data_IF_382124336263
#
_entry.id   IF_382124336263
#
_cell.length_a   1.000
_cell.length_b   1.000
_cell.length_c   1.000
_cell.angle_alpha   90.00
_cell.angle_beta   90.00
_cell.angle_gamma   90.00
#
_symmetry.space_group_name_H-M   'P 1'
#
loop_
_entity.id
_entity.type
_entity.pdbx_description
1 polymer ?
#
# COMPACT_ATOMS: atom_id res chain seq x y z
N UNK A 1 -23.04 6.95 0.42
CA UNK A 1 -21.81 8.20 -0.30
C UNK A 1 -20.77 8.06 0.56
N UNK A 2 -19.84 7.84 0.36
CA UNK A 2 -18.16 7.92 0.78
C UNK A 2 -17.21 8.41 0.98
N UNK A 3 -17.28 9.32 -0.52
CA UNK A 3 -15.79 10.15 -0.53
C UNK A 3 -14.67 9.22 -0.74
N UNK A 4 -13.66 9.30 -1.61
CA UNK A 4 -12.16 8.87 -1.65
C UNK A 4 -11.35 10.25 -1.69
N UNK A 5 -10.11 9.81 -0.69
CA UNK A 5 -8.46 10.46 -1.49
C UNK A 5 -8.42 10.38 -2.64
N UNK A 6 -8.19 11.20 -3.40
CA UNK A 6 -7.43 11.31 -4.82
C UNK A 6 -5.73 12.07 -4.86
N UNK A 7 -5.07 11.07 -5.60
CA UNK A 7 -3.73 11.21 -5.03
C UNK A 7 -2.98 10.73 -7.17
N UNK A 8 -2.06 11.72 -7.05
CA UNK A 8 -1.33 11.60 -8.57
C UNK A 8 -0.49 10.67 -8.68
N UNK A 9 -0.10 9.86 -9.74
CA UNK A 9 0.74 9.21 -9.73
C UNK A 9 2.15 9.78 -10.04
N UNK A 10 2.07 10.52 -10.63
CA UNK A 10 3.44 11.88 -10.04
C UNK A 10 3.02 12.46 -8.76
N UNK A 11 4.07 12.13 -8.18
CA UNK A 11 4.32 12.43 -6.97
C UNK A 11 5.17 13.63 -6.50
N UNK A 12 6.22 13.84 -4.87
CA UNK A 12 6.95 14.55 -5.08
C UNK A 12 7.98 14.88 -6.13
N UNK A 13 8.75 15.37 -6.29
CA UNK A 13 9.63 16.25 -7.57
C UNK A 13 9.35 15.01 -8.75
N UNK A 14 8.10 15.01 -9.01
CA UNK A 14 7.96 14.16 -10.36
C UNK A 14 8.44 12.92 -10.19
N UNK A 15 8.48 11.78 -8.61
CA UNK A 15 8.81 10.05 -8.70
C UNK A 15 7.81 9.89 -8.62
N UNK A 16 7.29 8.56 -8.61
CA UNK A 16 6.23 7.64 -8.95
C UNK A 16 6.10 7.75 -7.28
N UNK A 17 4.89 7.69 -6.81
CA UNK A 17 4.29 7.61 -5.68
C UNK A 17 4.82 7.24 -4.90
N UNK A 18 4.56 5.41 -5.14
CA UNK A 18 4.74 4.13 -4.61
C UNK A 18 6.38 4.00 -4.38
N UNK A 19 7.19 4.45 -4.59
CA UNK A 19 8.70 4.71 -4.76
C UNK A 19 9.25 5.93 -3.82
N UNK A 20 8.21 6.72 -3.59
CA UNK A 20 8.09 7.88 -2.41
C UNK A 20 7.90 7.30 -0.94
N UNK A 21 6.66 6.56 -1.45
CA UNK A 21 5.90 6.69 0.06
C UNK A 21 6.13 5.40 0.74
N UNK A 22 6.28 4.13 0.02
CA UNK A 22 6.85 2.89 0.68
C UNK A 22 8.11 2.81 0.54
N UNK A 23 8.33 3.41 1.72
CA UNK A 23 10.28 2.78 2.23
C UNK A 23 9.67 2.26 3.95
N UNK A 24 10.96 1.46 3.95
CA UNK A 24 10.89 0.92 5.45
C UNK A 24 10.67 2.23 6.80
N UNK A 25 11.29 3.16 6.59
CA UNK A 25 11.84 4.36 7.14
C UNK A 25 10.14 5.18 7.77
N UNK A 26 9.64 5.41 6.05
CA UNK A 26 8.10 5.80 6.64
C UNK A 26 7.04 4.74 7.14
N UNK A 27 7.26 3.77 6.89
CA UNK A 27 6.31 2.80 7.27
C UNK A 27 6.76 2.40 8.86
N UNK A 28 7.87 2.50 9.44
CA UNK A 28 8.07 2.37 11.01
C UNK A 28 7.37 3.73 11.63
N UNK A 29 7.51 4.81 10.67
CA UNK A 29 7.05 6.40 11.48
C UNK A 29 5.31 5.82 11.73
N UNK A 30 5.07 5.89 10.61
CA UNK A 30 3.19 5.33 10.58
C UNK A 30 2.72 4.38 11.11
N UNK A 31 3.63 3.14 11.67
CA UNK A 31 3.09 2.02 12.68
C UNK A 31 3.53 2.36 13.97
N UNK A 32 4.52 3.54 14.31
CA UNK A 32 4.59 3.57 15.17
C UNK A 32 3.81 4.95 15.65
N UNK A 33 2.88 5.55 15.20
CA UNK A 33 1.76 6.84 15.58
C UNK A 33 0.65 6.42 15.68
N UNK A 34 -0.27 7.01 16.41
CA UNK A 34 -1.34 6.62 16.38
C UNK A 34 -2.54 6.56 15.52
N UNK A 35 -3.56 5.61 15.20
CA UNK A 35 -4.03 5.39 13.73
C UNK A 35 -4.59 6.66 13.08
N UNK A 36 -4.94 7.65 14.32
CA UNK A 36 -5.60 8.57 13.77
C UNK A 36 -4.67 10.11 13.31
N UNK A 37 -3.88 10.02 13.79
CA UNK A 37 -2.91 10.72 13.60
C UNK A 37 -2.25 10.30 12.43
N UNK A 38 -2.00 8.97 11.94
CA UNK A 38 -0.90 8.56 11.01
C UNK A 38 -2.17 8.82 9.46
N UNK A 39 -3.50 8.54 9.42
CA UNK A 39 -4.80 9.04 8.75
C UNK A 39 -4.41 10.75 8.10
N UNK A 40 -4.58 11.09 9.25
CA UNK A 40 -4.65 13.01 9.56
C UNK A 40 -3.40 13.16 8.78
N UNK A 41 -2.37 12.92 8.67
CA UNK A 41 -1.28 13.26 7.72
C UNK A 41 -0.96 12.87 6.23
N UNK A 42 -1.21 11.33 6.29
CA UNK A 42 -1.74 10.90 4.57
C UNK A 42 -3.11 12.28 4.18
N UNK A 43 -3.89 13.11 5.25
CA UNK A 43 -5.01 13.42 4.61
C UNK A 43 -4.59 14.81 3.81
N UNK A 44 -3.56 15.12 5.04
CA UNK A 44 -2.65 16.33 4.96
C UNK A 44 -1.64 16.42 3.75
N UNK A 45 -1.03 15.55 3.94
CA UNK A 45 -0.53 15.32 2.66
C UNK A 45 -0.87 15.41 0.89
N UNK A 46 -2.08 14.61 0.81
CA UNK A 46 -3.42 14.82 -0.66
C UNK A 46 -3.77 16.04 -0.53
N UNK A 47 -3.79 16.60 0.56
CA UNK A 47 -4.48 17.82 0.20
C UNK A 47 -3.84 18.94 -0.41
N UNK A 48 -2.23 18.80 0.08
CA UNK A 48 -1.17 19.38 -1.05
C UNK A 48 -1.35 19.57 -2.13
N UNK A 49 -2.19 18.35 -2.70
CA UNK A 49 -2.35 18.92 -4.35
C UNK A 49 -3.30 20.07 -4.89
N UNK A 50 -4.60 19.25 -3.91
CA UNK A 50 -6.06 19.94 -4.27
C UNK A 50 -6.61 19.81 -2.56
N UNK A 51 -7.59 21.27 -2.33
CA UNK A 51 -8.15 20.62 -1.42
C UNK A 51 -9.66 19.87 -1.86
N UNK A 52 -9.53 18.52 -1.01
CA UNK A 52 -10.85 17.74 -1.36
C UNK A 52 -12.38 17.88 -0.79
N UNK A 53 -12.10 18.70 0.50
CA UNK A 53 -13.22 19.42 0.75
C UNK A 53 -14.05 20.55 -0.30
N UNK A 54 -13.62 21.41 -1.03
CA UNK A 54 -13.45 22.42 -1.69
C UNK A 54 -13.87 21.59 -3.10
N UNK A 55 -13.66 20.22 -3.48
CA UNK A 55 -14.13 19.73 -4.94
C UNK A 55 -14.71 18.68 -4.50
N UNK A 56 -15.80 18.11 -3.17
CA UNK A 56 -16.96 17.18 -2.52
C UNK A 56 -16.61 15.77 -2.93
N UNK A 57 -15.24 15.51 -2.32
CA UNK A 57 -14.40 14.13 -2.62
C UNK A 57 -14.16 13.30 -1.24
N UNK A 58 -13.56 14.43 -0.41
CA UNK A 58 -13.61 14.09 0.99
C UNK A 58 -14.34 12.94 1.70
N UNK A 59 -13.34 12.07 2.05
CA UNK A 59 -14.69 10.56 2.98
C UNK A 59 -15.27 10.94 3.92
N UNK A 60 -16.71 10.51 4.12
CA UNK A 60 -17.17 10.37 5.43
C UNK A 60 -16.55 9.79 6.54
N UNK A 61 -15.79 8.77 6.75
CA UNK A 61 -15.13 8.09 8.06
C UNK A 61 -13.87 8.81 7.43
N UNK A 62 -12.83 9.02 8.28
CA UNK A 62 -11.43 9.31 7.98
C UNK A 62 -10.78 8.88 9.31
N UNK A 63 -11.18 7.79 10.12
CA UNK A 63 -10.38 6.84 10.79
C UNK A 63 -9.74 5.90 10.45
N UNK A 64 -10.68 5.56 9.21
CA UNK A 64 -10.10 4.40 8.42
C UNK A 64 -9.44 5.00 6.81
N UNK A 65 -8.30 4.03 6.76
CA UNK A 65 -7.65 3.78 5.34
C UNK A 65 -8.62 3.32 4.09
N UNK A 66 -9.08 4.17 3.36
CA UNK A 66 -9.30 3.84 2.26
C UNK A 66 -8.44 3.68 0.70
N UNK A 67 -9.04 2.72 -0.16
CA UNK A 67 -7.25 2.61 -0.89
C UNK A 67 -7.90 4.07 -1.55
N UNK A 68 -6.79 5.14 -1.75
CA UNK A 68 -6.51 6.59 -2.86
C UNK A 68 -6.81 5.76 -3.88
N UNK A 69 -7.90 7.14 -4.85
CA UNK A 69 -8.09 6.89 -6.25
C UNK A 69 -6.77 7.17 -6.79
N UNK A 70 -6.16 6.98 -7.64
CA UNK A 70 -4.72 7.18 -8.31
C UNK A 70 -5.68 7.55 -10.05
N UNK A 71 -5.72 8.77 -9.77
CA UNK A 71 -6.01 9.96 -11.07
C UNK A 71 -5.32 10.74 -11.33
N UNK A 72 -4.32 11.37 -12.43
CA UNK A 72 -3.87 12.85 -12.94
C UNK A 72 -4.58 13.71 -12.80
N UNK A 73 -5.92 12.91 -13.49
CA UNK A 73 -6.71 14.05 -14.08
C UNK A 73 -8.07 15.04 -13.60
N UNK A 74 -8.63 13.91 -13.30
CA UNK A 74 -9.39 14.10 -12.31
C UNK A 74 -9.87 15.63 -11.76
N UNK A 75 -8.54 15.99 -10.99
CA UNK A 75 -8.83 17.54 -10.17
C UNK A 75 -8.87 18.26 -11.49
N UNK A 76 -8.02 18.34 -12.59
CA UNK A 76 -8.28 19.36 -13.57
C UNK A 76 -9.41 19.19 -14.31
N UNK A 77 -10.75 18.40 -14.25
CA UNK A 77 -11.24 17.86 -15.25
C UNK A 77 -12.86 18.24 -13.83
N UNK A 78 -12.77 18.45 -12.63
CA UNK A 78 -13.32 18.72 -12.08
C UNK A 78 -13.23 20.31 -12.10
N UNK A 79 -12.03 21.12 -11.96
CA UNK A 79 -12.64 22.49 -12.06
C UNK A 79 -12.79 23.52 -13.27
N UNK A 80 -12.45 21.98 -14.37
CA UNK A 80 -13.27 22.88 -15.91
C UNK A 80 -14.33 22.30 -16.07
N UNK A 81 -15.21 22.35 -15.37
CA UNK A 81 -16.80 21.68 -15.26
C UNK A 81 -16.50 20.43 -16.11
N UNK A 82 -15.89 19.41 -16.58
CA UNK A 82 -16.03 18.53 -17.17
C UNK A 82 -16.83 17.35 -16.72
N UNK A 83 -16.33 17.20 -15.06
CA UNK A 83 -17.03 16.19 -14.36
C UNK A 83 -17.41 17.06 -13.26
N UNK A 84 -18.36 16.50 -12.38
CA UNK A 84 -19.25 16.89 -11.44
C UNK A 84 -19.69 15.85 -10.94
N UNK A 85 -19.03 16.16 -9.28
CA UNK A 85 -18.85 15.28 -8.40
C UNK A 85 -20.47 14.86 -7.94
N UNK A 86 -21.28 14.05 -7.91
CA UNK A 86 -22.56 14.11 -7.94
C UNK A 86 -22.95 13.10 -6.22
N UNK A 87 -23.63 13.72 -5.22
CA UNK A 87 -23.82 12.27 -4.52
C UNK A 87 -24.91 11.14 -4.23
N UNK A 88 -25.06 10.48 -3.87
CA UNK A 88 -25.33 8.98 -4.29
C UNK A 88 -26.74 9.11 -4.95
N UNK A 89 -27.33 7.97 -5.97
CA UNK A 89 -28.12 7.81 -6.65
C UNK A 89 -29.22 7.98 -5.10
N UNK A 90 -30.20 8.39 -5.29
CA UNK A 90 -31.82 8.45 -4.87
C UNK A 90 -32.22 7.60 -5.16
N UNK A 91 -32.61 7.99 -6.79
CA UNK A 91 -33.62 6.83 -7.73
C UNK A 91 -33.21 7.37 -9.34
N UNK A 92 -33.91 6.24 -10.18
CA UNK A 92 -33.51 6.25 -10.93
C UNK A 92 -34.79 6.90 -11.95
N UNK A 93 -35.24 7.43 -12.83
CA UNK A 93 -35.92 7.61 -13.48
C UNK A 93 -35.79 7.57 -14.91
N UNK A 94 -37.34 7.51 -16.13
CA UNK A 94 -36.74 7.39 -17.40
C UNK A 94 -35.56 7.41 -18.21
N UNK A 95 -35.29 8.62 -18.15
CA UNK A 95 -34.38 9.89 -19.05
C UNK A 95 -33.31 10.21 -17.58
N UNK A 96 -33.83 10.29 -16.50
CA UNK A 96 -32.97 11.14 -15.38
C UNK A 96 -32.43 10.77 -14.23
N UNK A 97 -31.85 10.79 -13.35
CA UNK A 97 -31.04 10.39 -11.83
C UNK A 97 -31.56 11.82 -11.19
N UNK A 98 -32.43 11.19 -9.60
CA UNK A 98 -32.29 12.05 -8.94
C UNK A 98 -31.57 11.51 -7.54
N UNK A 99 -30.34 12.60 -7.29
CA UNK A 99 -29.68 12.45 -6.34
C UNK A 99 -29.61 13.08 -4.94
N UNK A 100 -29.05 11.88 -4.32
CA UNK A 100 -29.78 12.65 -2.29
C UNK A 100 -29.67 13.83 -1.96
N UNK A 101 -30.09 14.94 -1.45
CA UNK A 101 -29.77 16.30 -1.33
C UNK A 101 -30.02 17.17 -2.44
N UNK A 102 -29.98 16.56 -3.69
CA UNK A 102 -30.43 17.30 -4.71
C UNK A 102 -31.23 17.80 -5.08
N UNK A 103 -32.52 18.79 -5.15
CA UNK A 103 -33.20 18.76 -5.64
C UNK A 103 -33.82 18.82 -6.68
N UNK A 104 -32.92 18.86 -8.02
CA UNK A 104 -33.55 18.46 -9.26
C UNK A 104 -33.04 17.22 -9.60
N UNK A 105 -33.84 16.83 -10.44
CA UNK A 105 -33.23 15.38 -11.35
C UNK A 105 -32.36 16.03 -12.23
N UNK A 106 -31.01 14.93 -12.68
CA UNK A 106 -30.19 15.22 -13.41
C UNK A 106 -30.71 14.61 -14.90
N UNK A 107 -30.72 15.38 -16.06
CA UNK A 107 -31.17 14.46 -17.26
C UNK A 107 -29.92 13.33 -17.56
N UNK A 108 -30.12 12.50 -18.18
CA UNK A 108 -28.60 10.88 -18.15
C UNK A 108 -28.89 10.43 -19.32
N UNK A 109 -28.12 10.10 -20.55
CA UNK A 109 -28.36 9.22 -21.84
C UNK A 109 -27.70 7.67 -20.95
N UNK A 110 -26.41 7.93 -20.39
CA UNK A 110 -25.67 6.73 -20.29
C UNK A 110 -25.37 6.59 -18.69
N UNK A 111 -25.93 5.03 -18.06
CA UNK A 111 -25.47 5.12 -16.90
C UNK A 111 -24.31 4.06 -16.68
N UNK A 112 -22.70 4.34 -15.84
CA UNK A 112 -21.83 3.28 -16.07
C UNK A 112 -21.87 2.65 -14.70
N UNK A 113 -22.13 1.92 -13.97
CA UNK A 113 -21.35 0.79 -12.53
C UNK A 113 -20.29 0.82 -12.26
N UNK A 114 -19.23 1.27 -12.03
CA UNK A 114 -17.69 1.38 -11.54
C UNK A 114 -17.96 1.01 -10.12
N UNK A 115 -18.75 0.06 -9.84
CA UNK A 115 -19.77 -0.72 -8.27
C UNK A 115 -18.39 -2.02 -8.17
N UNK A 116 -17.25 -2.08 -8.31
CA UNK A 116 -16.26 -2.87 -8.35
C UNK A 116 -16.60 -4.53 -8.81
N UNK A 117 -16.14 -5.77 -8.24
CA UNK A 117 -16.35 -7.09 -8.63
C UNK A 117 -16.85 -7.70 -7.12
N UNK A 118 -17.22 -8.81 -7.55
CA UNK A 118 -17.41 -10.25 -6.32
C UNK A 118 -16.45 -10.76 -6.89
N UNK A 119 -15.79 -11.77 -5.97
CA UNK A 119 -14.75 -12.77 -6.29
C UNK A 119 -15.92 -14.47 -5.92
N UNK A 120 -15.89 -15.46 -6.55
CA UNK A 120 -16.30 -16.44 -5.97
C UNK A 120 -15.34 -17.61 -6.65
N UNK A 121 -15.62 -19.15 -6.26
CA UNK A 121 -14.53 -19.98 -6.74
C UNK A 121 -15.45 -21.12 -6.97
N UNK A 122 -15.85 -21.20 -8.21
CA UNK A 122 -17.06 -22.17 -8.57
C UNK A 122 -16.48 -23.80 -8.60
N UNK A 123 -14.78 -23.81 -8.85
CA UNK A 123 -14.88 -24.57 -8.89
C UNK A 123 -14.13 -25.95 -7.29
N UNK A 124 -14.50 -24.88 -6.37
CA UNK A 124 -14.16 -25.43 -5.24
C UNK A 124 -15.26 -25.63 -4.40
N UNK A 125 -15.69 -26.83 -3.53
CA UNK A 125 -17.24 -27.04 -2.85
C UNK A 125 -17.13 -25.53 -1.57
N UNK A 126 -18.35 -25.17 -1.64
CA UNK A 126 -18.29 -24.55 -0.50
C UNK A 126 -18.09 -24.82 0.81
N UNK A 127 -17.94 -25.90 1.11
CA UNK A 127 -17.53 -26.22 2.47
C UNK A 127 -16.38 -26.47 2.58
N UNK A 128 -15.78 -26.04 1.96
CA UNK A 128 -14.07 -26.60 1.59
C UNK A 128 -13.69 -24.50 1.91
N UNK A 129 -13.90 -23.94 1.18
CA UNK A 129 -13.44 -22.28 0.62
C UNK A 129 -15.10 -21.91 0.62
N UNK A 130 -15.51 -21.10 1.69
CA UNK A 130 -16.55 -20.20 1.86
C UNK A 130 -16.00 -18.43 1.40
N UNK A 131 -16.69 -17.74 0.50
CA UNK A 131 -16.51 -16.36 0.62
C UNK A 131 -17.49 -15.99 0.87
N UNK A 132 -17.30 -15.42 2.19
CA UNK A 132 -18.39 -14.72 2.72
C UNK A 132 -18.17 -13.08 2.96
N UNK A 133 -18.96 -12.24 2.42
CA UNK A 133 -18.94 -10.73 2.79
C UNK A 133 -17.58 -9.96 2.10
N UNK A 134 -17.53 -11.26 1.03
CA UNK A 134 -16.01 -10.68 0.43
C UNK A 134 -14.74 -11.14 1.03
N UNK A 135 -15.00 -11.86 1.73
CA UNK A 135 -13.80 -12.11 2.51
C UNK A 135 -13.93 -13.85 2.81
N UNK A 136 -12.69 -14.57 2.98
CA UNK A 136 -12.38 -16.01 2.99
C UNK A 136 -11.80 -16.08 3.81
N UNK A 137 -11.86 -17.07 4.92
CA UNK A 137 -11.33 -17.66 6.22
C UNK A 137 -9.74 -18.33 5.84
N UNK A 138 -9.12 -17.67 5.05
CA UNK A 138 -7.84 -17.92 4.92
C UNK A 138 -6.72 -17.64 6.01
N UNK A 139 -5.69 -18.77 6.49
CA UNK A 139 -4.67 -18.18 6.71
C UNK A 139 -3.92 -17.30 6.31
N UNK A 140 -3.27 -16.19 6.50
CA UNK A 140 -2.47 -14.94 6.05
C UNK A 140 -3.14 -14.90 4.50
N UNK A 141 -4.29 -15.21 4.18
CA UNK A 141 -5.14 -15.09 2.56
C UNK A 141 -4.65 -15.91 1.73
N UNK A 142 -3.93 -17.14 2.37
CA UNK A 142 -3.17 -17.98 1.45
C UNK A 142 -4.56 -19.77 1.59
N UNK A 143 -3.93 -20.00 3.37
CA UNK A 143 -4.28 -21.58 3.85
C UNK A 143 -5.60 -21.74 4.24
N UNK A 144 -5.90 -22.61 3.75
CA UNK A 144 -7.60 -23.34 4.44
C UNK A 144 -6.97 -23.95 5.80
N UNK A 145 -7.13 -23.24 6.92
CA UNK A 145 -6.86 -23.91 8.02
C UNK A 145 -7.61 -25.42 8.28
N UNK A 146 -8.68 -25.55 7.75
CA UNK A 146 -9.92 -27.12 7.89
C UNK A 146 -9.33 -28.15 7.12
N UNK A 147 -8.08 -27.64 6.34
CA UNK A 147 -7.88 -29.13 5.79
C UNK A 147 -6.32 -29.50 6.40
N UNK A 148 -7.00 -31.10 7.04
CA UNK A 148 -5.71 -31.93 7.63
C UNK A 148 -4.21 -31.65 7.15
N UNK A 149 -4.12 -31.86 5.48
CA UNK A 149 -3.05 -31.44 4.77
C UNK A 149 -3.14 -30.26 4.01
N UNK A 150 -1.88 -29.29 4.25
CA UNK A 150 -2.18 -27.82 3.64
C UNK A 150 -1.24 -28.11 2.41
N UNK A 151 -2.02 -28.51 1.63
CA UNK A 151 -1.45 -29.18 0.16
C UNK A 151 -2.40 -28.43 -0.66
N UNK A 152 -3.06 -27.53 -0.03
CA UNK A 152 -4.41 -26.69 -1.30
C UNK A 152 -3.56 -24.96 -0.68
N UNK A 153 -3.37 -23.74 -1.67
CA UNK A 153 -3.36 -22.44 -1.03
C UNK A 153 -4.00 -21.53 -2.31
N UNK A 154 -4.33 -20.82 -1.62
CA UNK A 154 -5.28 -19.92 -2.93
C UNK A 154 -4.10 -18.73 -2.92
N UNK A 155 -3.41 -17.87 -4.09
CA UNK A 155 -2.64 -16.84 -4.28
C UNK A 155 -3.18 -15.90 -4.72
N UNK A 156 -2.54 -14.83 -4.11
CA UNK A 156 -3.87 -13.65 -4.97
C UNK A 156 -5.40 -13.05 -3.99
N UNK A 157 -5.70 -13.73 -3.22
CA UNK A 157 -6.83 -13.23 -2.50
C UNK A 157 -6.38 -12.17 -1.86
N UNK A 158 -5.53 -11.36 -1.96
CA UNK A 158 -5.60 -10.07 -0.84
C UNK A 158 -5.46 -8.71 -1.83
N UNK A 159 -5.57 -7.85 -1.57
CA UNK A 159 -5.63 -6.17 -1.59
C UNK A 159 -4.75 -5.39 -0.83
N UNK A 160 -3.06 -5.85 -1.65
CA UNK A 160 -2.06 -4.56 -0.70
C UNK A 160 -2.32 -3.42 -0.81
N UNK A 161 -2.15 -2.86 0.15
CA UNK A 161 -1.61 -1.05 -0.13
C UNK A 161 -0.26 -0.95 -0.67
N UNK A 162 -0.21 -1.32 -2.66
CA UNK A 162 1.22 -1.41 -2.89
C UNK A 162 0.73 -2.61 -3.82
N UNK A 163 2.12 -2.82 -5.11
CA UNK A 163 1.83 -3.41 -6.08
C UNK A 163 1.34 -4.50 -5.37
N UNK A 164 0.48 -5.61 -6.64
CA UNK A 164 0.24 -7.34 -6.05
C UNK A 164 1.04 -8.01 -6.52
N UNK A 165 1.66 -7.96 -7.60
CA UNK A 165 2.99 -8.89 -8.38
C UNK A 165 4.15 -9.33 -7.40
N UNK A 166 4.37 -8.36 -6.64
CA UNK A 166 5.49 -8.78 -5.82
C UNK A 166 4.88 -9.60 -4.41
N UNK A 167 3.70 -9.46 -4.13
CA UNK A 167 2.91 -9.74 -2.89
C UNK A 167 2.47 -11.70 -3.64
N UNK A 168 1.75 -11.48 -4.37
CA UNK A 168 1.86 -13.09 -4.93
C UNK A 168 3.05 -13.55 -5.68
N UNK A 169 4.19 -13.20 -5.66
CA UNK A 169 5.56 -13.80 -5.75
C UNK A 169 5.78 -14.65 -4.41
N UNK A 170 6.00 -13.34 -3.13
CA UNK A 170 6.03 -14.04 -2.12
C UNK A 170 5.22 -15.00 -1.17
N UNK A 171 3.93 -14.70 -1.70
CA UNK A 171 2.91 -15.67 -1.58
C UNK A 171 3.22 -17.24 -2.07
N UNK A 172 3.62 -17.00 -3.42
CA UNK A 172 3.72 -18.62 -4.08
C UNK A 172 5.10 -19.02 -3.20
N UNK A 173 6.47 -18.37 -3.00
CA UNK A 173 7.68 -18.79 -2.68
C UNK A 173 7.34 -19.65 -1.14
N UNK A 174 6.41 -18.66 -0.03
CA UNK A 174 6.09 -19.56 1.61
C UNK A 174 5.44 -20.85 0.91
N UNK A 175 4.14 -20.38 -0.27
CA UNK A 175 3.43 -21.75 -0.51
C UNK A 175 3.85 -23.02 -0.92
N UNK A 176 5.07 -22.92 -1.69
CA UNK A 176 5.95 -24.00 -2.68
C UNK A 176 6.62 -24.79 -1.47
N UNK A 177 7.51 -24.30 -0.57
CA UNK A 177 7.71 -24.23 1.03
C UNK A 177 7.51 -24.86 1.65
N UNK A 178 6.01 -24.46 2.04
CA UNK A 178 5.31 -25.38 2.77
C UNK A 178 4.75 -26.86 2.46
N UNK A 179 4.28 -26.92 0.99
CA UNK A 179 4.05 -27.72 0.42
C UNK A 179 5.12 -29.14 0.69
N UNK A 180 6.42 -28.45 0.31
CA UNK A 180 7.53 -29.01 -0.06
C UNK A 180 8.34 -29.88 1.46
N UNK A 181 7.41 -29.33 3.10
CA UNK A 181 7.66 -29.74 3.99
C UNK A 181 8.63 -28.90 4.55
N UNK A 182 9.10 -28.06 4.06
CA UNK A 182 10.33 -27.17 4.39
C UNK A 182 10.02 -26.21 5.22
N UNK A 183 8.36 -25.55 5.21
CA UNK A 183 8.03 -24.62 6.25
C UNK A 183 6.72 -25.39 6.73
N UNK A 184 6.87 -25.13 8.55
CA UNK A 184 5.32 -25.63 8.70
C UNK A 184 4.05 -24.73 9.22
N UNK A 185 2.59 -24.70 8.80
CA UNK A 185 1.78 -23.64 9.12
C UNK A 185 1.95 -24.26 10.87
N UNK A 186 1.26 -23.58 11.86
CA UNK A 186 0.78 -23.34 13.08
C UNK A 186 -0.40 -24.17 13.06
N UNK A 187 -0.78 -25.09 14.30
CA UNK A 187 -1.84 -25.37 14.62
C UNK A 187 -3.24 -24.96 13.95
N UNK A 188 -4.33 -25.63 13.61
CA UNK A 188 -5.24 -25.03 13.05
C UNK A 188 -6.37 -23.97 14.03
N UNK A 189 -6.23 -24.39 15.38
CA UNK A 189 -6.73 -23.53 16.38
C UNK A 189 -6.31 -22.10 16.65
N UNK A 190 -4.84 -22.27 16.06
CA UNK A 190 -4.28 -20.70 16.32
C UNK A 190 -4.25 -20.30 14.81
N UNK A 191 -4.59 -20.36 13.25
CA UNK A 191 -4.45 -20.15 12.36
C UNK A 191 -5.85 -19.30 12.46
N UNK A 192 -7.16 -20.53 13.08
CA UNK A 192 -8.04 -19.84 13.35
C UNK A 192 -8.29 -18.28 14.06
N UNK A 193 -7.60 -18.17 15.38
CA UNK A 193 -8.09 -17.37 15.94
C UNK A 193 -7.28 -16.29 15.02
N UNK A 194 -6.42 -16.16 14.68
CA UNK A 194 -5.62 -14.92 13.83
C UNK A 194 -6.94 -14.56 12.64
N UNK A 195 -7.20 -15.59 12.41
CA UNK A 195 -8.45 -15.47 11.10
C UNK A 195 -9.14 -14.42 11.91
N UNK A 196 -10.03 -15.04 12.80
CA UNK A 196 -11.16 -14.41 13.56
C UNK A 196 -10.68 -12.91 14.19
N UNK A 197 -9.49 -13.07 14.36
CA UNK A 197 -9.09 -11.47 15.11
C UNK A 197 -9.37 -10.41 13.78
N UNK A 198 -8.48 -11.09 12.75
CA UNK A 198 -8.69 -9.86 11.29
C UNK A 198 -9.75 -9.92 11.15
N UNK A 199 -10.64 -11.43 10.71
CA UNK A 199 -12.15 -11.09 10.49
C UNK A 199 -13.05 -9.63 11.31
N UNK A 200 -13.00 -9.28 12.95
CA UNK A 200 -13.31 -8.24 13.58
C UNK A 200 -12.87 -6.96 13.13
N UNK A 201 -11.80 -6.72 11.94
CA UNK A 201 -11.78 -5.88 11.58
C UNK A 201 -11.74 -4.39 12.50
N UNK A 202 -10.93 -4.63 13.55
CA UNK A 202 -11.06 -4.21 14.42
C UNK A 202 -10.18 -2.64 14.43
N UNK A 203 -10.38 -1.49 14.32
CA UNK A 203 -9.44 -0.42 14.75
C UNK A 203 -7.89 -0.53 15.20
N UNK A 204 -6.57 -0.79 14.55
CA UNK A 204 -5.29 -0.59 15.13
C UNK A 204 -5.15 0.82 16.04
N UNK A 205 -4.51 0.50 17.18
CA UNK A 205 -4.50 1.62 17.96
C UNK A 205 -3.37 2.18 17.79
N UNK A 206 -2.58 1.71 16.52
CA UNK A 206 -1.62 2.42 15.87
C UNK A 206 -1.20 1.60 14.33
N UNK A 207 -0.83 2.55 13.92
CA UNK A 207 -0.53 2.48 12.10
C UNK A 207 -1.73 2.58 11.08
N UNK A 208 -1.94 2.21 10.01
CA UNK A 208 -2.82 1.95 9.06
C UNK A 208 -4.24 1.04 9.84
N UNK A 209 -5.45 1.41 9.59
CA UNK A 209 -6.37 0.48 10.12
C UNK A 209 -7.20 0.90 8.60
N UNK A 210 -7.61 -0.30 8.23
CA UNK A 210 -8.46 -0.64 6.39
C UNK A 210 -10.06 -0.66 6.51
N UNK A 211 -10.77 -0.45 5.77
CA UNK A 211 -12.16 0.04 5.84
C UNK A 211 -12.50 -1.93 5.34
N UNK A 212 -11.78 -2.56 5.23
CA UNK A 212 -11.92 -3.98 4.29
C UNK A 212 -10.82 -4.76 4.48
N UNK A 213 -11.65 -6.34 5.34
CA UNK A 213 -10.70 -7.18 5.47
C UNK A 213 -9.49 -7.56 4.89
N UNK A 214 -10.28 -8.08 3.42
CA UNK A 214 -8.72 -8.23 2.48
C UNK A 214 -7.84 -7.19 2.19
N UNK A 215 -7.58 -5.80 2.71
CA UNK A 215 -6.70 -5.23 2.79
C UNK A 215 -5.61 -5.39 3.75
N UNK A 216 -4.70 -5.12 3.26
CA UNK A 216 -2.90 -5.20 3.87
C UNK A 216 -2.00 -4.26 3.38
N UNK A 217 -1.41 -4.04 4.41
CA UNK A 217 0.07 -3.02 4.20
C UNK A 217 0.73 -3.93 3.78
N UNK A 218 1.22 -3.64 1.99
CA UNK A 218 2.23 -4.31 1.37
C UNK A 218 3.43 -4.97 2.06
N UNK A 219 4.21 -4.12 3.05
CA UNK A 219 5.52 -4.10 3.67
C UNK A 219 5.44 -5.28 4.63
N UNK A 220 4.23 -4.78 5.37
CA UNK A 220 4.50 -5.56 6.27
C UNK A 220 3.98 -7.31 6.24
N UNK A 221 3.19 -7.16 5.32
CA UNK A 221 3.03 -8.66 4.67
C UNK A 221 3.88 -9.41 4.11
N UNK A 222 4.52 -8.80 3.16
CA UNK A 222 5.69 -9.02 2.33
C UNK A 222 7.07 -9.86 3.49
N UNK A 223 7.25 -8.76 4.48
CA UNK A 223 8.44 -9.01 5.43
C UNK A 223 7.96 -10.26 6.28
N UNK A 224 6.16 -10.28 6.87
CA UNK A 224 5.83 -11.01 7.87
C UNK A 224 5.87 -12.52 6.82
N UNK A 225 5.71 -13.09 5.94
CA UNK A 225 5.85 -13.99 4.97
C UNK A 225 7.44 -14.23 4.66
N UNK A 226 8.16 -13.13 4.04
CA UNK A 226 9.47 -13.27 4.06
C UNK A 226 10.34 -13.60 5.66
N UNK A 227 9.80 -13.56 6.35
CA UNK A 227 10.61 -14.16 8.32
C UNK A 227 10.32 -15.46 7.92
N UNK A 228 8.81 -16.46 7.74
CA UNK A 228 9.18 -17.41 7.40
C UNK A 228 9.61 -18.43 6.80
N UNK A 229 10.58 -17.98 5.43
CA UNK A 229 11.55 -18.14 4.64
C UNK A 229 12.99 -17.82 4.70
N UNK A 230 12.93 -16.72 5.66
CA UNK A 230 14.64 -16.30 6.03
C UNK A 230 14.78 -15.29 4.48
N UNK A 231 14.00 -14.76 4.08
CA UNK A 231 14.26 -13.82 2.70
C UNK A 231 14.20 -12.15 2.86
N UNK A 232 13.28 -12.44 4.73
CA UNK A 232 13.16 -10.80 5.26
C UNK A 232 14.61 -10.07 5.36
N UNK A 233 14.88 -9.06 4.53
CA UNK A 233 16.28 -8.17 4.34
C UNK A 233 16.46 -7.82 6.12
N UNK A 234 17.40 -7.86 7.18
CA UNK A 234 17.92 -7.79 8.30
C UNK A 234 18.85 -6.17 8.14
N UNK A 235 17.93 -5.36 8.24
CA UNK A 235 18.67 -4.45 8.30
C UNK A 235 20.18 -3.64 9.19
N UNK A 236 19.53 -3.72 10.51
CA UNK A 236 20.93 -3.57 11.44
C UNK A 236 22.26 -4.85 10.88
N UNK A 237 21.80 -5.99 10.73
CA UNK A 237 22.94 -6.80 10.46
C UNK A 237 23.74 -6.45 8.93
N UNK A 238 22.43 -5.51 7.68
CA UNK A 238 23.41 -4.79 6.59
C UNK A 238 23.63 -3.73 6.81
N UNK A 239 23.64 -2.93 8.12
CA UNK A 239 24.57 -1.94 8.18
C UNK A 239 25.71 -2.01 8.50
N UNK A 240 26.30 -3.20 9.18
CA UNK A 240 27.14 -3.66 10.01
C UNK A 240 28.42 -4.23 8.66
N UNK A 241 27.33 -4.87 7.57
CA UNK A 241 28.07 -5.75 6.49
C UNK A 241 28.53 -4.65 4.92
N UNK A 242 27.09 -3.80 4.73
CA UNK A 242 27.19 -2.90 3.64
C UNK A 242 26.32 -1.58 3.95
N UNK A 243 27.10 -1.03 4.80
CA UNK A 243 26.13 0.23 5.35
C UNK A 243 26.09 1.29 4.20
N UNK A 244 25.90 1.70 2.36
CA UNK A 244 25.42 1.92 1.81
C UNK A 244 24.15 1.17 0.97
N UNK A 245 24.00 -0.09 1.25
CA UNK A 245 22.97 -0.83 0.94
C UNK A 245 21.82 -0.66 2.35
N UNK A 246 22.37 -0.72 3.45
CA UNK A 246 21.20 -0.82 4.36
C UNK A 246 20.58 0.52 4.69
N UNK A 247 21.29 1.62 4.40
CA UNK A 247 20.59 3.29 3.98
C UNK A 247 19.87 3.18 2.74
N UNK A 248 19.81 2.79 1.68
CA UNK A 248 19.16 2.46 0.59
C UNK A 248 17.96 1.82 0.60
N UNK A 249 17.66 0.98 1.46
CA UNK A 249 16.78 -0.02 1.75
C UNK A 249 16.04 0.55 2.79
N UNK A 250 16.52 1.01 3.51
CA UNK A 250 15.93 1.65 4.76
C UNK A 250 15.68 3.28 4.36
N UNK A 251 15.92 3.93 3.93
CA UNK A 251 14.89 4.97 3.67
C UNK A 251 14.82 5.42 2.22
N UNK A 252 15.35 4.46 1.17
CA UNK A 252 14.83 4.14 -0.25
C UNK A 252 13.54 3.28 -0.48
N UNK A 253 13.26 3.67 -1.25
CA UNK A 253 12.00 2.45 -1.78
C UNK A 253 11.97 1.38 -1.19
N UNK A 254 10.92 0.42 -0.84
CA UNK A 254 10.66 -0.72 -0.61
C UNK A 254 10.43 -1.45 -1.81
N UNK A 255 11.63 -1.90 -2.58
CA UNK A 255 11.25 -2.54 -3.85
C UNK A 255 11.44 -3.86 -3.60
N UNK A 256 10.94 -4.59 -4.50
CA UNK A 256 11.18 -6.03 -4.32
C UNK A 256 12.24 -6.78 -4.56
N UNK A 257 13.09 -6.57 -5.18
CA UNK A 257 14.76 -6.84 -5.08
C UNK A 257 15.45 -6.82 -3.78
N UNK A 258 14.87 -6.75 -3.22
CA UNK A 258 15.42 -6.43 -1.27
C UNK A 258 14.94 -8.07 -0.67
N UNK A 259 13.75 -8.57 -1.28
CA UNK A 259 13.13 -9.95 -0.92
C UNK A 259 14.11 -10.94 -1.51
N UNK A 260 14.96 -10.63 -2.52
CA UNK A 260 16.64 -11.88 -2.96
C UNK A 260 17.48 -11.46 -2.72
N UNK A 261 18.00 -10.85 -1.62
CA UNK A 261 19.27 -10.38 -1.20
C UNK A 261 19.78 -11.26 -0.49
N UNK A 262 19.36 -12.13 0.39
CA UNK A 262 19.15 -13.25 1.20
C UNK A 262 18.50 -14.46 1.04
N UNK A 263 18.83 -15.93 1.82
CA UNK A 263 17.95 -16.62 2.06
C UNK A 263 17.79 -17.79 0.39
N UNK A 264 16.60 -18.82 0.26
CA UNK A 264 16.37 -19.30 -0.36
C UNK A 264 16.17 -18.51 -2.05
N UNK A 265 16.66 -18.94 -2.73
CA UNK A 265 16.80 -17.96 -4.30
C UNK A 265 17.33 -16.81 -4.38
N UNK A 266 18.04 -16.32 -3.49
CA UNK A 266 19.00 -15.55 -3.23
C UNK A 266 19.13 -15.04 -4.90
N UNK A 267 19.10 -14.01 -5.46
CA UNK A 267 19.97 -13.33 -6.75
C UNK A 267 20.87 -12.37 -6.57
N UNK A 268 22.11 -12.65 -7.26
CA UNK A 268 23.15 -11.83 -7.46
C UNK A 268 23.15 -10.56 -7.52
N UNK A 269 22.19 -10.03 -8.84
CA UNK A 269 21.72 -9.00 -9.33
C UNK A 269 20.93 -8.11 -8.48
N UNK A 270 20.71 -8.45 -7.15
CA UNK A 270 19.36 -8.06 -6.37
C UNK A 270 20.26 -6.43 -6.06
N UNK A 271 21.50 -6.77 -5.44
CA UNK A 271 22.55 -5.54 -4.47
C UNK A 271 22.34 -4.07 -5.97
N UNK A 272 22.94 -4.81 -6.87
CA UNK A 272 22.81 -3.52 -8.12
C UNK A 272 21.64 -3.10 -8.59
N UNK A 273 20.58 -3.86 -8.51
CA UNK A 273 19.47 -3.72 -9.10
C UNK A 273 18.96 -2.05 -8.08
N UNK A 274 19.25 -3.09 -6.57
CA UNK A 274 18.80 -1.61 -5.44
C UNK A 274 19.20 -0.27 -5.89
N UNK A 275 20.66 -0.37 -6.08
CA UNK A 275 21.64 0.85 -5.92
C UNK A 275 21.88 1.59 -7.22
N UNK A 276 21.02 0.78 -8.32
CA UNK A 276 20.92 1.89 -10.17
C UNK A 276 19.06 1.89 -10.41
N UNK A 277 18.44 1.71 -9.43
CA UNK A 277 16.86 1.84 -9.11
C UNK A 277 16.21 3.04 -9.63
N UNK A 278 16.85 4.48 -9.18
CA UNK A 278 16.57 5.46 -9.62
C UNK A 278 16.91 6.03 -11.04
N UNK A 279 17.98 5.38 -11.15
CA UNK A 279 19.01 5.44 -13.04
C UNK A 279 17.73 5.16 -13.78
N UNK A 280 17.35 3.78 -13.62
CA UNK A 280 16.26 3.13 -14.34
C UNK A 280 14.83 4.06 -14.31
N UNK A 281 14.61 4.82 -13.22
CA UNK A 281 13.46 5.33 -12.93
C UNK A 281 13.31 6.54 -14.03
N UNK A 282 14.36 7.04 -14.04
CA UNK A 282 15.10 8.65 -14.75
C UNK A 282 15.43 8.09 -16.09
N UNK A 283 16.09 7.02 -16.27
CA UNK A 283 16.22 6.85 -18.17
C UNK A 283 14.87 7.03 -18.81
N UNK A 284 13.62 6.15 -18.40
CA UNK A 284 12.53 6.69 -19.64
C UNK A 284 12.07 8.15 -19.53
N UNK A 285 12.46 9.02 -18.57
CA UNK A 285 11.99 10.17 -18.38
C UNK A 285 12.50 11.80 -18.47
N UNK A 286 13.94 11.19 -18.47
CA UNK A 286 14.91 12.40 -19.00
C UNK A 286 15.24 11.79 -20.33
N UNK A 287 14.58 12.55 -21.59
CA UNK A 287 14.62 12.44 -22.88
C UNK A 287 15.74 13.23 -23.67
N UNK A 288 15.84 14.30 -22.93
CA UNK A 288 16.95 15.21 -22.96
C UNK A 288 17.64 15.44 -21.81
N UNK A 289 19.47 16.18 -22.01
CA UNK A 289 20.16 16.24 -21.29
C UNK A 289 20.00 18.03 -21.21
N UNK A 290 20.25 18.38 -19.58
CA UNK A 290 20.07 19.69 -19.60
C UNK A 290 21.31 19.94 -18.41
N UNK A 291 22.30 21.14 -19.20
CA UNK A 291 23.43 21.36 -17.65
C UNK A 291 22.24 22.21 -16.51
N UNK A 292 22.85 21.62 -15.88
CA UNK A 292 22.30 21.84 -14.19
C UNK A 292 22.80 22.58 -12.63
N UNK A 293 23.29 23.77 -12.87
CA UNK A 293 24.77 24.58 -12.28
C UNK A 293 24.11 25.11 -10.81
N UNK A 294 23.27 24.46 -10.16
CA UNK A 294 22.13 24.77 -9.28
C UNK A 294 22.76 23.84 -8.62
N UNK A 295 23.80 23.22 -7.73
CA UNK A 295 24.02 21.78 -6.64
C UNK A 295 24.40 22.35 -5.46
N UNK A 296 24.75 23.61 -5.47
CA UNK A 296 25.80 24.38 -4.12
C UNK A 296 24.73 24.45 -2.88
N UNK A 297 23.81 25.36 -3.26
CA UNK A 297 23.34 26.28 -2.15
C UNK A 297 22.35 25.13 -1.41
N UNK A 298 21.41 23.65 -2.00
CA UNK A 298 20.87 23.34 -1.77
C UNK A 298 21.81 22.39 -0.76
N UNK A 299 22.60 21.75 -0.96
CA UNK A 299 23.57 20.64 -0.38
C UNK A 299 24.24 21.89 0.93
N UNK A 300 24.29 23.11 1.05
CA UNK A 300 24.76 23.77 2.15
C UNK A 300 23.79 23.47 3.23
N UNK A 301 22.80 24.07 2.60
CA UNK A 301 21.04 24.48 3.44
C UNK A 301 20.72 23.22 4.15
N UNK A 302 20.81 22.10 3.55
CA UNK A 302 20.71 20.49 3.83
C UNK A 302 21.75 20.46 5.25
N UNK A 303 23.10 20.53 4.89
CA UNK A 303 24.21 20.00 5.73
C UNK A 303 24.07 21.20 6.90
N UNK A 304 23.70 22.64 6.90
CA UNK A 304 23.17 22.86 8.15
C UNK A 304 21.70 22.74 9.24
N UNK A 305 20.92 21.94 8.16
CA UNK A 305 19.90 21.68 8.65
C UNK A 305 20.24 20.58 9.88
N UNK A 306 21.12 19.61 9.26
CA UNK A 306 21.44 18.11 9.92
C UNK A 306 22.76 18.91 10.80
N UNK A 307 23.44 19.98 10.76
CA UNK A 307 23.98 20.39 11.66
C UNK A 307 23.50 20.93 13.26
N UNK A 308 22.18 21.49 12.88
CA UNK A 308 21.51 22.36 13.79
C UNK A 308 20.67 20.91 14.47
N UNK A 309 20.26 20.11 13.68
CA UNK A 309 19.38 19.00 14.82
C UNK A 309 20.54 18.09 15.90
N UNK A 310 21.35 17.91 14.87
CA UNK A 310 22.79 17.14 15.66
C UNK A 310 22.89 18.13 17.12
N UNK A 311 23.71 19.26 16.69
CA UNK A 311 23.55 20.12 18.13
C UNK A 311 22.55 20.11 19.06
N UNK A 312 20.88 20.20 18.41
CA UNK A 312 20.25 20.37 19.67
C UNK A 312 20.18 18.92 20.22
N UNK A 313 20.20 17.46 19.38
CA UNK A 313 20.64 16.59 20.40
C UNK A 313 21.53 16.64 21.20
N UNK A 314 23.29 16.90 21.13
CA UNK A 314 23.79 17.58 21.39
C UNK A 314 23.66 18.06 22.50
N UNK A 315 23.07 18.92 22.73
CA UNK A 315 22.48 20.18 23.66
C UNK A 315 21.29 19.50 24.59
N UNK A 316 20.68 18.55 24.40
CA UNK A 316 19.40 17.65 24.90
C UNK A 316 20.08 16.34 26.01
N UNK A 317 21.68 16.59 25.81
CA UNK A 317 22.00 15.47 26.31
C UNK A 317 23.46 16.19 27.26
N UNK A 318 23.65 17.50 27.54
CA UNK A 318 23.95 18.52 28.96
C UNK A 318 23.23 18.90 29.34
#
# INVERSE_FOLDING_TARGET
>A
ERGSWVMSRVFDNGYPWDMVFLSRFLNIIRNSLPGCMTVGLIANRVNQWFNHANYGLIPKDRRVMREPVLNDLLPSCIITGKISIMPAVKEFKENAVVFVNVPNAEEVDTVVFATGYKASFSFIDESILKVENRHASLYKYIFLPQLEKPTLAIIGFIRPFGAIMPVVEIQARWVTRVFNGLCKLPPPKTMMEEINEKKNNKLNRFGLSFDEVLKADCLLYCDELGSFIGIKPSVPALLLKDPILAVKIFFGPCSPYQYRLTGPGKWDGARNAILNQWQRVLKPIRTRVVEDSLNCFSCLLKGLAVFVILVGIYLSFN
#
